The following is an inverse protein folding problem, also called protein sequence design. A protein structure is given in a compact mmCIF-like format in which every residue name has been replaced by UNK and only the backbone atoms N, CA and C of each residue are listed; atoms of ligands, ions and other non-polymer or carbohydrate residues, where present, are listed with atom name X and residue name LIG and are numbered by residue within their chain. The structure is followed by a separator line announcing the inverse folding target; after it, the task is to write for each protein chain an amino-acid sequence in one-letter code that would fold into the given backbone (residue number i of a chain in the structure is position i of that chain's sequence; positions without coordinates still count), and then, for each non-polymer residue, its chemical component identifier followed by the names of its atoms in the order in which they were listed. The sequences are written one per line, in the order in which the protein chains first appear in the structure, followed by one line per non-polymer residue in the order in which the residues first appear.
data_IF_648747169496
#
_entry.id   IF_648747169496
#
_cell.length_a   1.000
_cell.length_b   1.000
_cell.length_c   1.000
_cell.angle_alpha   90.00
_cell.angle_beta   90.00
_cell.angle_gamma   90.00
#
_symmetry.space_group_name_H-M   'P 1'
#
loop_
_entity.id
_entity.type
_entity.pdbx_description
1 polymer ?
#
# COMPACT_ATOMS: atom_id res chain seq x y z
N UNK A 1 23.21 38.51 26.99
CA UNK A 1 22.82 37.60 25.53
C UNK A 1 23.69 36.91 25.17
N UNK A 2 23.60 35.85 24.64
CA UNK A 2 24.42 34.52 23.97
C UNK A 2 23.96 34.16 23.16
N UNK A 3 24.53 34.59 21.87
CA UNK A 3 24.44 34.74 20.34
C UNK A 3 25.46 33.21 20.41
N UNK A 4 24.18 31.63 20.28
CA UNK A 4 24.56 30.37 20.48
C UNK A 4 25.39 30.58 18.51
N UNK A 5 25.85 30.94 18.03
CA UNK A 5 26.76 30.67 16.82
C UNK A 5 26.63 28.97 16.76
N UNK A 6 25.66 28.81 15.64
CA UNK A 6 25.56 27.60 14.80
C UNK A 6 26.74 26.90 14.07
N UNK A 7 27.00 25.73 14.77
CA UNK A 7 28.54 25.60 13.99
C UNK A 7 28.15 24.20 13.04
N UNK A 8 28.19 24.19 11.70
CA UNK A 8 27.81 22.66 11.14
C UNK A 8 28.76 22.08 11.28
N UNK A 9 28.38 20.66 11.93
CA UNK A 9 29.23 19.79 11.75
C UNK A 9 29.89 19.25 10.40
N UNK A 10 31.12 19.56 9.82
CA UNK A 10 31.87 18.74 8.77
C UNK A 10 31.69 17.60 9.24
N UNK A 11 30.93 16.51 8.69
CA UNK A 11 31.07 15.30 8.93
C UNK A 11 30.05 14.39 10.30
N UNK A 12 29.02 15.43 9.76
CA UNK A 12 27.48 14.83 10.55
C UNK A 12 27.33 13.79 8.66
N UNK A 13 27.83 12.97 8.55
CA UNK A 13 27.08 12.40 7.22
C UNK A 13 25.82 11.15 7.97
N UNK A 14 24.75 11.85 7.90
CA UNK A 14 23.71 11.36 8.28
C UNK A 14 24.04 9.84 7.29
N UNK A 15 23.80 8.67 7.98
CA UNK A 15 23.67 7.52 7.36
C UNK A 15 23.03 7.72 6.27
N UNK A 16 23.33 7.82 5.06
CA UNK A 16 22.41 8.13 3.42
C UNK A 16 21.37 6.87 3.77
N UNK A 17 19.78 7.45 4.15
CA UNK A 17 18.93 6.25 4.52
C UNK A 17 18.76 5.21 3.33
N UNK A 18 19.09 3.84 4.23
CA UNK A 18 19.28 2.79 2.84
C UNK A 18 17.94 2.98 2.31
N UNK A 19 18.64 3.06 0.69
CA UNK A 19 17.78 2.67 -0.51
C UNK A 19 16.14 2.95 -0.03
N UNK A 20 15.40 4.31 -0.77
CA UNK A 20 14.16 3.83 0.04
C UNK A 20 13.16 3.42 -0.72
N UNK A 21 12.87 1.61 -0.39
CA UNK A 21 11.95 1.33 -0.83
C UNK A 21 11.02 1.98 -2.05
N UNK A 22 10.29 1.73 -3.51
CA UNK A 22 9.26 2.65 -3.82
C UNK A 22 7.97 3.12 -3.33
N UNK A 23 7.73 3.68 -2.73
CA UNK A 23 6.97 4.66 -1.46
C UNK A 23 5.86 4.53 -2.64
N UNK A 24 4.46 4.00 -2.42
CA UNK A 24 3.11 4.72 -3.36
C UNK A 24 2.93 5.89 -3.16
N UNK A 25 3.81 6.85 -2.57
CA UNK A 25 3.34 8.22 -2.16
C UNK A 25 3.17 9.55 -2.73
N UNK A 26 2.38 9.53 -3.92
CA UNK A 26 2.55 10.72 -4.56
C UNK A 26 0.96 10.88 -4.22
N UNK A 27 0.06 10.01 -3.87
CA UNK A 27 -1.38 10.19 -4.16
C UNK A 27 -1.80 9.33 -2.87
N UNK A 28 -1.78 10.38 -1.90
CA UNK A 28 -2.05 9.98 -0.48
C UNK A 28 -3.89 9.64 -0.24
N UNK A 29 -4.09 8.56 -0.46
CA UNK A 29 -5.20 7.55 -0.68
C UNK A 29 -4.93 6.63 0.34
N UNK A 30 -3.90 6.97 1.95
CA UNK A 30 -3.80 5.86 2.98
C UNK A 30 -5.59 5.19 3.41
N UNK A 31 -5.24 3.84 2.87
CA UNK A 31 -6.22 2.61 3.10
C UNK A 31 -6.53 2.73 4.42
N UNK A 32 -8.09 3.47 4.07
CA UNK A 32 -9.24 3.25 5.46
C UNK A 32 -10.17 2.59 5.46
N UNK A 33 -10.11 1.20 4.34
CA UNK A 33 -11.00 0.82 3.65
C UNK A 33 -11.14 -1.21 4.20
N UNK A 34 -10.39 -1.21 4.43
CA UNK A 34 -9.74 -2.90 4.78
C UNK A 34 -10.89 -3.27 6.22
N UNK A 35 -11.49 -2.56 6.75
CA UNK A 35 -11.77 -2.88 7.48
C UNK A 35 -13.64 -3.00 7.38
N UNK A 36 -14.19 -2.33 6.56
CA UNK A 36 -15.70 -2.24 5.90
C UNK A 36 -16.00 -3.14 4.79
N UNK A 37 -14.86 -3.95 4.53
CA UNK A 37 -14.89 -4.51 2.72
C UNK A 37 -15.82 -5.78 3.06
N UNK A 38 -16.79 -5.90 2.79
CA UNK A 38 -18.18 -7.08 3.25
C UNK A 38 -17.57 -8.23 1.91
N UNK A 39 -17.46 -9.50 2.63
CA UNK A 39 -17.09 -10.46 1.68
C UNK A 39 -17.72 -10.32 0.53
N UNK A 40 -17.09 -10.78 -1.01
CA UNK A 40 -17.99 -11.01 -2.38
C UNK A 40 -17.77 -9.32 -2.72
N UNK A 41 -17.42 -8.38 -1.79
CA UNK A 41 -17.38 -6.86 -2.12
C UNK A 41 -16.72 -6.88 -3.68
N UNK A 42 -17.31 -6.07 -4.97
CA UNK A 42 -16.81 -6.07 -5.94
C UNK A 42 -15.19 -4.84 -5.88
N UNK A 43 -14.12 -4.97 -6.03
CA UNK A 43 -12.73 -4.02 -5.45
C UNK A 43 -11.83 -3.96 -7.00
N UNK A 44 -11.97 -2.73 -6.95
CA UNK A 44 -10.32 -2.27 -7.73
C UNK A 44 -8.62 -2.34 -7.10
N UNK A 45 -8.18 -3.07 -7.41
CA UNK A 45 -6.64 -3.31 -6.78
C UNK A 45 -5.16 -2.94 -7.44
N UNK A 46 -4.51 -2.21 -6.80
CA UNK A 46 -3.34 -1.90 -7.47
C UNK A 46 -2.54 -2.23 -6.61
N UNK A 47 -1.09 -2.83 -7.68
CA UNK A 47 -0.23 -2.87 -7.07
C UNK A 47 1.06 -2.13 -7.41
N UNK A 48 1.63 -2.38 -6.13
CA UNK A 48 3.14 -1.41 -6.40
C UNK A 48 3.98 -2.15 -7.24
N UNK A 49 4.47 -2.69 -8.00
CA UNK A 49 5.07 -3.33 -8.62
C UNK A 49 4.35 -3.59 -10.07
N UNK A 50 2.46 -3.20 -10.11
CA UNK A 50 1.99 -3.08 -11.47
C UNK A 50 1.25 -2.01 -11.25
N UNK A 51 1.84 -0.83 -10.79
CA UNK A 51 1.34 0.61 -11.39
C UNK A 51 0.49 1.15 -12.42
N UNK A 52 0.62 0.48 -13.46
CA UNK A 52 -0.08 1.14 -14.73
C UNK A 52 -1.35 0.01 -14.82
N UNK A 53 -1.67 -1.41 -14.07
CA UNK A 53 -2.60 -2.26 -14.15
C UNK A 53 -3.08 -2.43 -12.92
N UNK A 54 -4.89 -1.93 -13.32
CA UNK A 54 -5.65 -2.19 -12.24
C UNK A 54 -5.97 -3.51 -12.14
N UNK A 55 -6.61 -4.32 -11.28
CA UNK A 55 -6.96 -5.93 -11.32
C UNK A 55 -8.43 -5.12 -10.68
N UNK A 56 -9.26 -5.64 -11.22
CA UNK A 56 -10.92 -6.31 -10.90
C UNK A 56 -11.42 -7.65 -10.56
N UNK A 57 -11.62 -7.48 -9.32
CA UNK A 57 -12.25 -8.64 -8.96
C UNK A 57 -13.25 -8.81 -7.33
N UNK A 58 -13.69 -9.82 -6.72
CA UNK A 58 -14.18 -10.06 -5.31
C UNK A 58 -13.13 -10.14 -4.39
N UNK A 59 -13.40 -9.02 -2.91
CA UNK A 59 -12.47 -9.28 -2.11
C UNK A 59 -13.14 -10.53 -1.29
N UNK A 60 -12.81 -11.23 -0.58
CA UNK A 60 -13.31 -12.20 0.13
C UNK A 60 -13.34 -12.50 1.61
N UNK A 61 -11.89 -12.15 1.88
CA UNK A 61 -11.10 -11.93 3.26
C UNK A 61 -9.96 -11.20 3.41
N UNK A 62 -9.94 -10.76 4.56
CA UNK A 62 -8.76 -10.27 5.27
C UNK A 62 -7.89 -10.70 6.75
N UNK A 63 -7.07 -11.28 6.36
CA UNK A 63 -5.83 -11.97 7.69
C UNK A 63 -5.48 -10.65 8.41
N UNK A 64 -5.77 -10.45 9.48
CA UNK A 64 -5.25 -9.26 10.33
C UNK A 64 -3.71 -9.51 10.93
N UNK A 65 -3.99 -10.90 11.08
CA UNK A 65 -2.64 -10.89 11.26
C UNK A 65 -1.14 -11.65 10.40
N UNK A 66 -1.15 -11.61 9.27
CA UNK A 66 -0.75 -12.41 8.58
C UNK A 66 -0.33 -10.55 7.61
N UNK A 67 -1.01 -9.62 7.58
CA UNK A 67 -1.77 -8.64 6.79
C UNK A 67 -1.70 -9.15 5.66
N UNK A 68 -2.48 -10.05 5.12
CA UNK A 68 -2.72 -10.80 3.84
C UNK A 68 -4.40 -10.60 3.30
N UNK A 69 -4.55 -10.91 2.23
CA UNK A 69 -6.05 -10.76 1.65
C UNK A 69 -6.35 -11.31 0.79
N UNK A 70 -7.20 -12.15 0.57
CA UNK A 70 -7.57 -12.89 -0.54
C UNK A 70 -8.67 -12.58 -0.89
N UNK A 71 -8.22 -12.38 -2.41
CA UNK A 71 -9.02 -11.94 -3.39
C UNK A 71 -8.92 -12.85 -4.78
N UNK A 72 -10.35 -12.60 -5.41
CA UNK A 72 -10.69 -13.40 -6.69
C UNK A 72 -10.98 -12.58 -7.83
N UNK A 73 -10.09 -12.34 -8.51
CA UNK A 73 -10.02 -11.72 -9.42
C UNK A 73 -11.28 -12.05 -10.85
N UNK A 74 -11.73 -11.11 -11.65
CA UNK A 74 -13.03 -11.33 -12.14
C UNK A 74 -12.73 -12.29 -13.63
N UNK A 75 -13.66 -13.39 -13.80
CA UNK A 75 -12.92 -14.36 -14.76
C UNK A 75 -12.27 -15.30 -14.67
N UNK A 76 -11.54 -15.54 -13.04
CA UNK A 76 -10.68 -16.40 -12.56
C UNK A 76 -11.57 -17.04 -11.23
N UNK A 77 -11.03 -18.37 -11.51
CA UNK A 77 -12.07 -18.63 -10.11
C UNK A 77 -10.75 -19.25 -9.41
N UNK A 78 -9.80 -19.25 -9.82
CA UNK A 78 -8.55 -19.12 -8.72
C UNK A 78 -7.99 -17.99 -7.28
N UNK A 79 -8.14 -18.20 -6.15
CA UNK A 79 -7.99 -16.93 -5.51
C UNK A 79 -6.33 -16.96 -5.18
N UNK A 80 -6.30 -15.74 -5.07
CA UNK A 80 -5.01 -14.80 -4.69
C UNK A 80 -4.22 -13.76 -3.26
N UNK A 81 -3.62 -14.69 -3.26
CA UNK A 81 -3.30 -14.02 -1.62
C UNK A 81 -2.34 -13.08 -2.00
N UNK A 82 -2.22 -11.76 -1.71
CA UNK A 82 -1.94 -10.26 -1.76
C UNK A 82 -1.38 -9.96 -0.20
N UNK A 83 -0.49 -9.70 -0.44
CA UNK A 83 0.14 -8.58 0.71
C UNK A 83 -0.06 -7.62 0.94
N UNK A 84 -0.66 -6.75 1.86
CA UNK A 84 -1.09 -5.70 2.41
C UNK A 84 0.28 -4.76 1.66
N UNK A 85 1.45 -5.28 2.23
CA UNK A 85 2.47 -4.24 1.46
C UNK A 85 2.82 -3.91 0.55
N UNK A 86 2.26 -5.09 -0.18
CA UNK A 86 2.61 -4.97 -2.31
C UNK A 86 1.02 -4.31 -2.92
N UNK A 87 0.20 -3.88 -2.44
CA UNK A 87 -1.50 -2.94 -2.41
C UNK A 87 -0.48 -1.61 -2.28
N UNK A 88 -1.03 -0.72 -3.58
CA UNK A 88 -0.81 0.53 -3.47
C UNK A 88 -2.19 1.15 -3.61
N UNK A 89 -2.78 0.53 -4.05
CA UNK A 89 -4.61 1.05 -3.65
C UNK A 89 -5.80 0.38 -3.86
N UNK A 90 -6.32 0.16 -3.22
CA UNK A 90 -7.85 -0.23 -3.01
C UNK A 90 -8.84 0.51 -3.09
N UNK A 91 -9.94 0.39 -4.29
CA UNK A 91 -11.04 0.85 -4.29
C UNK A 91 -12.32 -0.23 -4.30
N UNK A 92 -13.24 0.49 -3.95
CA UNK A 92 -14.92 -0.50 -3.97
C UNK A 92 -14.92 -0.31 -5.77
N UNK A 93 -15.66 -0.98 -6.50
CA UNK A 93 -15.73 -0.89 -7.52
C UNK A 93 -16.97 -0.79 -7.56
N UNK A 94 -17.75 0.79 -7.83
CA UNK A 94 -19.02 0.54 -8.29
C UNK A 94 -19.44 0.57 -9.62
N UNK A 95 -20.04 -0.42 -10.17
CA UNK A 95 -21.06 -0.92 -11.07
C UNK A 95 -21.86 0.45 -12.05
#
# INVERSE_FOLDING_TARGET
MASRKYRPCKGCDSSLPSKREPRCYDDKKIIHILVDLSMGAPVEITLKESKDHQQNGYFLRFDRHKRLLYFQPFGDVAVQEIFLSDICTIKYSSY
#
